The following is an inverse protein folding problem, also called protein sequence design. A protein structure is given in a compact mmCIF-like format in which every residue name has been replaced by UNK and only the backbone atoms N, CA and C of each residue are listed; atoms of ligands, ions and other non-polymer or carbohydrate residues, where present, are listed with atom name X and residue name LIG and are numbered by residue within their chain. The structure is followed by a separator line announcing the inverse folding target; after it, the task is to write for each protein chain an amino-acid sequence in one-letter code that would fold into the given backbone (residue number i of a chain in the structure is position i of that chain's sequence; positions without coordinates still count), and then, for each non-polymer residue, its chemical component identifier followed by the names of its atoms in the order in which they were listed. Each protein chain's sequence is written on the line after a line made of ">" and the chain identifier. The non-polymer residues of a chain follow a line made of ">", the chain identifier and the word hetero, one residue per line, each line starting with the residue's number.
data_IF_581163931451
#
_entry.id   IF_581163931451
#
_cell.length_a   1.000
_cell.length_b   1.000
_cell.length_c   1.000
_cell.angle_alpha   90.00
_cell.angle_beta   90.00
_cell.angle_gamma   90.00
#
_symmetry.space_group_name_H-M   'P 1'
#
loop_
_entity.id
_entity.type
_entity.pdbx_description
1 polymer ?
#
# COMPACT_ATOMS: atom_id res chain seq x y z
N UNK A 1 31.93 -39.20 -7.25
CA UNK A 1 32.69 -39.89 -8.41
C UNK A 1 33.32 -38.71 -8.71
N UNK A 2 34.87 -38.41 -8.68
CA UNK A 2 35.69 -37.33 -8.99
C UNK A 2 36.17 -35.79 -8.69
N UNK A 3 36.93 -35.35 -8.06
CA UNK A 3 38.26 -35.34 -7.55
C UNK A 3 38.87 -34.50 -8.60
N UNK A 4 39.66 -33.92 -8.41
CA UNK A 4 40.76 -32.89 -9.44
C UNK A 4 40.59 -31.64 -10.33
N UNK A 5 41.08 -30.56 -10.05
CA UNK A 5 42.17 -30.31 -9.59
C UNK A 5 42.24 -28.73 -9.65
N UNK A 6 43.21 -28.11 -8.65
CA UNK A 6 44.13 -26.67 -8.50
C UNK A 6 44.27 -26.50 -9.27
N UNK A 7 44.53 -24.85 -9.69
CA UNK A 7 45.71 -23.88 -9.93
C UNK A 7 45.77 -22.80 -9.58
N UNK A 8 46.40 -22.35 -9.14
CA UNK A 8 46.74 -20.39 -8.25
C UNK A 8 47.55 -19.61 -9.38
N UNK A 9 46.86 -18.39 -9.56
CA UNK A 9 47.87 -17.54 -9.94
C UNK A 9 48.11 -16.31 -9.17
N UNK A 10 49.22 -16.00 -8.66
CA UNK A 10 49.13 -15.00 -7.91
C UNK A 10 49.39 -13.69 -9.08
N UNK A 11 49.03 -12.61 -8.08
CA UNK A 11 49.97 -11.11 -8.65
C UNK A 11 49.71 -10.71 -10.05
N UNK A 12 49.50 -9.41 -10.61
CA UNK A 12 50.14 -8.24 -10.91
C UNK A 12 49.36 -7.01 -10.24
N UNK A 13 50.16 -6.25 -9.24
CA UNK A 13 50.09 -4.99 -8.64
C UNK A 13 50.56 -4.30 -9.59
N UNK A 14 49.68 -3.79 -10.30
CA UNK A 14 50.30 -2.76 -11.65
C UNK A 14 50.09 -1.28 -10.63
N UNK A 15 51.44 -1.21 -10.65
CA UNK A 15 52.43 0.37 -10.09
C UNK A 15 52.07 1.15 -11.32
N UNK A 16 51.36 2.14 -11.09
CA UNK A 16 51.16 2.99 -12.04
C UNK A 16 52.65 3.95 -12.34
N UNK A 17 52.94 3.43 -13.47
CA UNK A 17 54.19 4.25 -14.02
C UNK A 17 53.41 5.68 -14.23
N UNK A 18 53.75 7.04 -13.74
CA UNK A 18 53.28 8.12 -14.14
C UNK A 18 54.57 8.31 -14.97
N UNK A 19 53.72 9.24 -16.26
CA UNK A 19 55.06 9.28 -17.16
C UNK A 19 55.50 10.63 -16.73
N UNK A 20 57.04 10.62 -17.17
CA UNK A 20 57.55 11.83 -17.32
C UNK A 20 57.37 12.98 -18.14
N UNK A 21 56.93 13.82 -17.72
CA UNK A 21 56.51 14.86 -18.83
C UNK A 21 58.17 15.63 -19.36
N UNK A 22 58.58 15.64 -20.19
CA UNK A 22 59.63 16.49 -21.10
C UNK A 22 58.85 17.31 -21.29
N UNK A 23 59.53 18.79 -20.14
CA UNK A 23 59.69 19.63 -20.40
C UNK A 23 60.73 20.19 -21.26
N UNK A 24 60.42 21.27 -22.60
CA UNK A 24 61.25 22.09 -23.28
C UNK A 24 62.54 22.74 -22.58
N UNK A 25 63.66 23.07 -22.97
CA UNK A 25 64.34 23.80 -22.30
C UNK A 25 64.12 25.73 -22.62
N UNK A 26 64.11 26.25 -21.76
CA UNK A 26 64.39 27.69 -21.53
C UNK A 26 62.92 28.56 -21.31
N UNK A 27 62.59 28.73 -20.33
CA UNK A 27 62.61 29.67 -19.49
C UNK A 27 62.31 29.60 -17.95
N UNK A 28 63.71 30.24 -17.76
CA UNK A 28 63.38 30.03 -16.25
C UNK A 28 62.90 31.23 -15.64
N UNK A 29 61.70 31.02 -15.22
CA UNK A 29 61.29 32.33 -14.33
C UNK A 29 61.39 32.28 -13.06
N UNK A 30 62.11 33.41 -12.30
CA UNK A 30 62.50 33.51 -11.44
C UNK A 30 61.53 33.75 -10.14
N UNK A 31 60.37 33.04 -10.18
CA UNK A 31 59.69 33.00 -9.36
C UNK A 31 59.50 32.19 -8.53
N UNK A 32 60.01 31.09 -8.71
CA UNK A 32 59.96 29.60 -7.92
C UNK A 32 61.11 29.30 -6.86
N UNK A 33 62.17 30.20 -6.47
CA UNK A 33 62.83 30.72 -5.56
C UNK A 33 62.60 30.57 -4.45
N UNK A 34 61.95 29.66 -3.72
CA UNK A 34 61.51 29.16 -2.39
C UNK A 34 62.52 28.88 -1.41
N UNK A 35 63.05 29.90 -0.67
CA UNK A 35 64.27 30.37 0.34
C UNK A 35 63.87 29.65 1.74
N UNK A 36 62.80 29.29 1.75
CA UNK A 36 61.86 28.72 3.46
C UNK A 36 62.22 27.01 3.29
N UNK A 37 63.00 26.86 4.64
CA UNK A 37 63.21 25.54 4.41
C UNK A 37 61.85 24.48 4.47
N UNK A 38 61.72 23.29 4.05
CA UNK A 38 60.87 22.78 3.49
C UNK A 38 60.64 22.03 4.86
N UNK A 39 59.25 22.69 6.23
CA UNK A 39 58.68 21.91 7.25
C UNK A 39 58.20 20.57 7.03
N UNK A 40 58.77 19.57 6.67
CA UNK A 40 58.15 17.97 6.55
C UNK A 40 57.65 18.05 7.56
N UNK A 41 55.83 17.62 7.23
CA UNK A 41 55.42 16.86 8.50
C UNK A 41 55.57 15.29 8.33
N UNK A 42 55.42 15.26 9.81
CA UNK A 42 55.72 13.50 9.94
C UNK A 42 54.70 12.63 9.30
N UNK A 43 55.28 11.53 8.07
CA UNK A 43 54.37 10.79 7.67
C UNK A 43 53.24 10.25 8.66
N UNK A 44 51.83 10.76 8.59
CA UNK A 44 50.98 10.42 8.58
C UNK A 44 50.36 8.92 9.71
N UNK A 45 50.58 9.13 10.93
CA UNK A 45 50.83 7.71 12.04
C UNK A 45 49.44 6.64 11.09
N UNK A 46 50.00 5.71 10.63
CA UNK A 46 49.07 4.64 9.87
C UNK A 46 47.73 3.95 11.29
N UNK A 47 46.75 4.29 10.69
CA UNK A 47 45.57 3.94 11.39
C UNK A 47 45.40 2.51 11.97
N UNK A 48 45.66 2.48 13.30
CA UNK A 48 45.29 0.86 13.97
C UNK A 48 44.32 0.23 13.82
N UNK A 49 44.78 -0.91 13.25
CA UNK A 49 43.20 -2.09 12.62
C UNK A 49 42.25 -2.02 14.49
N UNK A 50 41.08 -1.90 14.14
CA UNK A 50 40.30 -2.03 15.74
C UNK A 50 40.49 -3.44 16.09
N UNK A 51 40.06 -3.79 17.43
CA UNK A 51 40.44 -5.12 17.92
C UNK A 51 39.21 -6.18 17.13
N UNK A 52 38.68 -6.91 16.91
CA UNK A 52 38.09 -7.87 15.92
C UNK A 52 36.80 -8.30 17.19
N UNK A 53 36.64 -7.69 18.90
CA UNK A 53 35.86 -7.72 19.32
C UNK A 53 35.11 -6.39 19.11
N UNK A 54 35.58 -5.19 18.61
CA UNK A 54 35.04 -4.03 18.58
C UNK A 54 34.14 -4.27 17.75
N UNK A 55 34.66 -4.79 16.50
CA UNK A 55 34.19 -4.67 15.53
C UNK A 55 32.24 -5.25 15.36
N UNK A 56 32.70 -6.91 16.43
CA UNK A 56 31.34 -7.85 16.80
C UNK A 56 30.52 -7.51 17.31
N UNK A 57 31.11 -6.58 18.38
CA UNK A 57 29.64 -5.52 19.29
C UNK A 57 29.52 -4.16 18.35
N UNK A 58 30.15 -3.72 17.22
CA UNK A 58 29.33 -2.65 16.58
C UNK A 58 28.19 -3.30 15.59
N UNK A 59 28.85 -4.37 14.92
CA UNK A 59 27.67 -4.95 14.26
C UNK A 59 26.70 -5.82 15.33
N UNK A 60 26.24 -6.18 16.43
CA UNK A 60 25.54 -6.78 16.99
C UNK A 60 24.62 -5.41 17.68
N UNK A 61 25.25 -4.40 17.85
CA UNK A 61 24.63 -3.18 18.44
C UNK A 61 23.82 -2.37 17.21
N UNK A 62 24.36 -2.95 15.54
CA UNK A 62 23.90 -2.79 14.51
C UNK A 62 22.41 -3.19 14.08
N UNK A 63 22.69 -4.45 14.38
CA UNK A 63 21.86 -6.18 14.40
C UNK A 63 20.29 -5.72 15.46
N UNK A 64 20.59 -5.78 16.63
CA UNK A 64 19.48 -5.40 17.82
C UNK A 64 18.81 -3.96 17.32
N UNK A 65 19.20 -2.83 16.96
CA UNK A 65 18.80 -1.73 16.06
C UNK A 65 17.97 -1.78 14.77
N UNK A 66 18.36 -2.67 14.25
CA UNK A 66 17.27 -3.08 13.01
C UNK A 66 16.49 -3.58 13.57
N UNK A 67 16.56 -5.27 14.33
CA UNK A 67 15.49 -5.86 14.79
C UNK A 67 14.80 -5.02 15.91
N UNK A 68 14.62 -4.31 16.45
CA UNK A 68 13.95 -3.57 17.53
C UNK A 68 12.92 -2.76 16.55
N UNK A 69 13.44 -1.56 15.33
CA UNK A 69 12.56 -0.79 14.06
C UNK A 69 11.80 -1.57 13.70
N UNK A 70 12.41 -2.96 13.32
CA UNK A 70 11.37 -4.22 12.59
C UNK A 70 10.37 -4.57 13.34
N UNK A 71 10.62 -5.02 14.72
CA UNK A 71 9.73 -4.79 15.56
C UNK A 71 8.29 -4.12 16.38
N UNK A 72 8.54 -2.68 16.00
CA UNK A 72 8.36 -1.52 16.37
C UNK A 72 7.38 -1.25 14.98
N UNK A 73 7.72 -1.64 13.30
CA UNK A 73 7.03 -1.38 12.21
C UNK A 73 6.10 -2.68 12.35
N UNK A 74 6.29 -3.48 12.35
CA UNK A 74 5.32 -4.70 12.40
C UNK A 74 4.07 -4.64 13.67
N UNK A 75 4.75 -3.85 14.57
CA UNK A 75 3.66 -3.21 15.42
C UNK A 75 2.73 -2.14 15.06
N UNK A 76 3.42 -1.07 14.60
CA UNK A 76 2.44 -0.17 13.86
C UNK A 76 2.04 -0.64 12.19
N UNK A 77 2.28 -1.39 11.57
CA UNK A 77 1.37 -2.46 10.55
C UNK A 77 0.13 -3.17 10.82
N UNK A 78 -0.04 -3.49 12.13
CA UNK A 78 -1.45 -3.56 12.65
C UNK A 78 -2.47 -2.89 13.07
N UNK A 79 -2.00 -1.77 12.83
CA UNK A 79 -2.56 -0.38 13.41
C UNK A 79 -3.53 0.10 12.07
N UNK A 80 -4.92 0.14 12.24
CA UNK A 80 -5.20 0.48 11.30
C UNK A 80 -5.48 2.33 11.17
N UNK A 81 -6.01 2.67 10.00
CA UNK A 81 -6.32 4.08 10.01
C UNK A 81 -8.13 3.92 10.71
N UNK A 82 -7.91 5.31 11.17
CA UNK A 82 -9.22 5.64 11.76
C UNK A 82 -10.18 5.62 11.23
N UNK A 83 -11.36 5.17 11.16
CA UNK A 83 -12.76 5.89 10.40
C UNK A 83 -13.53 7.04 10.65
N UNK A 84 -13.19 7.85 10.04
CA UNK A 84 -14.34 9.19 10.64
C UNK A 84 -15.83 9.38 10.84
N UNK A 85 -15.96 8.77 9.60
CA UNK A 85 -17.50 8.61 9.72
C UNK A 85 -17.74 7.73 11.04
N UNK A 86 -17.49 6.43 11.40
CA UNK A 86 -17.82 5.85 12.41
C UNK A 86 -17.73 6.48 14.05
N UNK A 87 -16.38 7.58 14.45
CA UNK A 87 -16.68 8.03 15.16
C UNK A 87 -16.78 10.33 15.39
N UNK A 88 -17.87 9.84 16.52
CA UNK A 88 -18.27 11.55 16.65
C UNK A 88 -17.13 12.32 16.82
N UNK A 89 -17.39 13.54 15.58
CA UNK A 89 -16.54 14.66 15.92
C UNK A 89 -16.18 15.20 17.57
N UNK A 90 -14.95 15.47 17.81
CA UNK A 90 -15.06 15.88 19.30
C UNK A 90 -15.50 17.60 19.51
N UNK A 91 -15.52 17.83 18.24
CA UNK A 91 -16.06 19.00 18.46
C UNK A 91 -17.48 19.34 18.54
N UNK A 92 -17.92 18.21 17.99
CA UNK A 92 -19.59 17.92 18.75
C UNK A 92 -20.23 17.44 19.79
N UNK A 93 -19.25 17.07 20.39
CA UNK A 93 -19.53 16.61 21.94
C UNK A 93 -19.44 17.61 22.70
N UNK A 94 -18.39 18.43 22.59
CA UNK A 94 -18.14 19.88 23.20
C UNK A 94 -19.04 20.38 23.11
N UNK A 95 -20.13 20.97 21.58
CA UNK A 95 -20.76 22.25 21.34
C UNK A 95 -22.40 20.99 21.47
N UNK A 96 -22.81 20.02 22.12
CA UNK A 96 -23.66 19.39 22.19
C UNK A 96 -24.79 20.09 22.97
N UNK A 97 -24.60 20.71 23.62
CA UNK A 97 -25.67 21.59 24.66
C UNK A 97 -25.98 22.88 23.55
N UNK A 98 -24.95 23.47 22.88
CA UNK A 98 -25.79 24.39 21.62
C UNK A 98 -26.52 24.37 20.74
N UNK A 99 -26.19 22.75 20.50
CA UNK A 99 -26.82 22.72 19.05
C UNK A 99 -28.05 21.91 19.43
N UNK A 100 -27.86 21.04 20.58
CA UNK A 100 -29.27 20.76 20.42
C UNK A 100 -30.60 21.08 20.55
N UNK A 101 -31.61 20.67 19.83
CA UNK A 101 -32.64 21.07 19.54
C UNK A 101 -33.63 20.06 20.34
N UNK A 102 -34.33 21.34 20.85
CA UNK A 102 -35.65 20.43 21.67
C UNK A 102 -36.62 19.94 20.66
N UNK A 103 -36.79 18.88 20.82
CA UNK A 103 -38.34 18.32 19.94
C UNK A 103 -39.63 18.55 20.36
N UNK A 104 -40.73 18.33 19.70
CA UNK A 104 -42.00 18.68 20.22
C UNK A 104 -42.62 17.24 20.87
N UNK A 105 -43.31 17.25 21.69
CA UNK A 105 -43.85 16.31 21.73
C UNK A 105 -45.04 15.96 20.81
N UNK A 106 -44.74 14.53 20.32
CA UNK A 106 -45.37 13.68 19.03
C UNK A 106 -46.98 13.70 19.83
N UNK A 107 -47.78 13.99 18.78
CA UNK A 107 -49.10 14.00 19.36
C UNK A 107 -49.30 12.17 19.19
N UNK A 108 -50.93 11.46 19.80
CA UNK A 108 -51.01 10.25 19.47
C UNK A 108 -51.08 9.71 18.39
N UNK A 109 -52.36 10.62 17.63
CA UNK A 109 -52.24 10.16 16.27
C UNK A 109 -51.16 10.24 15.32
N UNK A 110 -50.10 10.50 15.45
CA UNK A 110 -48.98 10.61 14.45
C UNK A 110 -47.93 9.62 14.86
N UNK A 111 -48.06 9.28 16.39
CA UNK A 111 -47.67 7.68 16.84
C UNK A 111 -47.95 6.55 15.97
N UNK A 112 -49.70 6.74 16.32
CA UNK A 112 -50.24 5.37 15.95
C UNK A 112 -49.80 5.40 14.46
N UNK A 113 -49.68 6.36 13.56
CA UNK A 113 -50.00 6.37 12.24
C UNK A 113 -48.20 5.98 11.55
N UNK A 114 -46.74 6.25 12.58
CA UNK A 114 -45.85 5.78 12.60
C UNK A 114 -45.87 4.69 12.40
N UNK A 115 -46.39 4.09 14.05
CA UNK A 115 -46.58 2.33 14.01
C UNK A 115 -47.16 1.40 12.97
N UNK A 116 -48.37 2.16 12.50
CA UNK A 116 -48.85 1.32 10.94
C UNK A 116 -48.08 1.44 10.25
N UNK A 117 -47.42 2.33 9.77
CA UNK A 117 -46.55 2.24 8.62
C UNK A 117 -45.07 1.59 8.81
N UNK A 118 -44.77 1.06 9.83
CA UNK A 118 -43.51 0.09 10.13
C UNK A 118 -44.26 -1.12 10.08
N UNK A 119 -45.38 -1.10 10.90
CA UNK A 119 -45.55 -2.89 10.35
C UNK A 119 -46.11 -2.67 8.97
N UNK A 120 -46.12 -2.05 8.40
CA UNK A 120 -46.36 -2.44 6.77
C UNK A 120 -45.15 -2.41 6.30
N UNK A 121 -44.37 -1.28 6.65
CA UNK A 121 -43.16 -1.42 6.03
C UNK A 121 -42.43 -3.16 6.21
N UNK A 122 -42.60 -3.69 7.25
CA UNK A 122 -41.63 -4.98 8.36
C UNK A 122 -42.44 -6.28 6.71
N UNK A 123 -43.55 -5.91 6.83
CA UNK A 123 -44.36 -6.93 6.04
C UNK A 123 -44.13 -6.99 4.77
N UNK A 124 -43.93 -5.76 4.05
CA UNK A 124 -43.46 -5.51 3.30
C UNK A 124 -41.71 -5.83 2.68
N UNK A 125 -41.09 -5.63 3.53
CA UNK A 125 -39.83 -6.24 3.52
C UNK A 125 -39.78 -7.64 3.82
N UNK A 126 -40.10 -8.18 4.71
CA UNK A 126 -40.71 -9.41 4.55
C UNK A 126 -41.16 -10.43 3.17
N UNK A 127 -41.75 -10.23 2.62
CA UNK A 127 -42.72 -10.51 1.69
C UNK A 127 -41.68 -10.04 0.12
N UNK A 128 -40.89 -8.81 0.20
CA UNK A 128 -39.47 -8.58 -0.97
C UNK A 128 -38.50 -10.04 -0.63
N UNK A 129 -37.91 -9.87 0.54
CA UNK A 129 -37.08 -10.92 0.30
C UNK A 129 -37.61 -12.05 0.21
N UNK A 130 -38.79 -12.72 0.45
CA UNK A 130 -39.27 -14.48 -0.20
C UNK A 130 -38.98 -14.11 -1.19
N UNK A 131 -39.90 -13.21 -1.99
CA UNK A 131 -39.69 -13.07 -3.61
C UNK A 131 -38.37 -12.97 -4.04
N UNK A 132 -37.22 -12.16 -3.54
CA UNK A 132 -36.08 -12.67 -4.13
C UNK A 132 -35.76 -13.80 -3.41
N UNK A 133 -35.83 -14.39 -2.45
CA UNK A 133 -35.08 -15.97 -2.45
C UNK A 133 -35.62 -16.76 -3.25
N UNK A 134 -37.18 -17.12 -3.39
CA UNK A 134 -37.97 -18.20 -4.19
C UNK A 134 -36.76 -17.87 -5.35
N UNK A 135 -36.71 -16.59 -6.34
CA UNK A 135 -36.35 -16.19 -7.50
C UNK A 135 -34.83 -16.83 -7.53
N UNK A 136 -34.13 -16.88 -6.81
CA UNK A 136 -32.59 -17.34 -6.27
C UNK A 136 -32.72 -18.91 -6.53
N UNK A 137 -33.32 -19.29 -5.57
CA UNK A 137 -33.85 -20.83 -5.35
C UNK A 137 -34.43 -21.71 -6.93
N UNK A 138 -35.47 -20.78 -7.81
CA UNK A 138 -35.33 -21.15 -9.04
C UNK A 138 -34.30 -21.02 -9.93
N UNK A 139 -33.71 -20.15 -10.04
CA UNK A 139 -32.36 -19.69 -10.94
C UNK A 139 -31.10 -21.15 -10.41
N UNK A 140 -30.97 -21.03 -9.36
CA UNK A 140 -30.15 -22.16 -9.05
C UNK A 140 -30.59 -23.79 -8.93
N UNK A 141 -31.56 -23.92 -9.20
CA UNK A 141 -32.95 -25.26 -9.22
C UNK A 141 -32.32 -25.56 -11.17
N UNK A 142 -33.05 -24.53 -11.76
CA UNK A 142 -32.57 -24.41 -13.08
C UNK A 142 -31.33 -24.34 -13.85
N UNK A 143 -29.81 -24.19 -13.12
CA UNK A 143 -28.79 -23.49 -13.59
C UNK A 143 -27.99 -25.51 -13.18
N UNK A 144 -28.63 -25.86 -12.28
CA UNK A 144 -28.29 -27.62 -11.70
C UNK A 144 -29.23 -28.51 -12.55
N UNK A 145 -30.70 -28.69 -12.95
CA UNK A 145 -30.99 -29.09 -14.33
C UNK A 145 -30.53 -28.83 -15.55
N UNK A 146 -29.97 -27.76 -16.01
CA UNK A 146 -29.61 -27.67 -17.34
C UNK A 146 -27.42 -28.06 -17.02
N UNK A 147 -27.28 -28.11 -16.08
CA UNK A 147 -26.24 -29.04 -15.96
C UNK A 147 -26.02 -30.75 -16.14
N UNK A 148 -27.35 -30.99 -15.65
CA UNK A 148 -27.61 -32.12 -16.05
C UNK A 148 -27.59 -32.93 -16.81
N UNK A 149 -29.04 -32.08 -17.71
CA UNK A 149 -29.09 -31.98 -19.19
C UNK A 149 -27.88 -32.05 -20.16
N UNK A 150 -27.03 -30.93 -19.55
CA UNK A 150 -25.78 -30.78 -20.41
C UNK A 150 -24.76 -31.90 -20.52
N UNK A 151 -24.47 -32.93 -19.05
CA UNK A 151 -24.06 -33.74 -18.79
C UNK A 151 -24.16 -35.00 -19.45
N UNK A 152 -25.53 -35.38 -19.68
CA UNK A 152 -26.12 -36.20 -20.55
C UNK A 152 -26.17 -36.07 -22.00
N UNK A 153 -26.03 -34.80 -22.61
CA UNK A 153 -25.92 -34.78 -23.94
C UNK A 153 -24.28 -34.67 -24.39
N UNK A 154 -23.47 -34.31 -23.74
CA UNK A 154 -22.08 -34.31 -23.82
C UNK A 154 -21.52 -34.21 -22.11
N UNK A 155 -20.21 -34.95 -22.09
CA UNK A 155 -19.77 -34.60 -20.91
C UNK A 155 -18.14 -33.50 -20.84
N UNK A 156 -18.31 -33.23 -22.21
CA UNK A 156 -16.51 -32.71 -22.28
C UNK A 156 -17.07 -31.40 -22.11
N UNK A 157 -18.27 -30.64 -22.72
CA UNK A 157 -18.97 -29.16 -22.71
C UNK A 157 -19.20 -29.28 -20.94
N UNK A 158 -19.72 -30.05 -20.10
CA UNK A 158 -19.95 -30.38 -18.70
C UNK A 158 -18.70 -29.70 -18.12
N UNK A 159 -17.88 -30.60 -18.09
CA UNK A 159 -16.40 -30.63 -18.10
C UNK A 159 -15.51 -28.79 -17.83
N UNK A 160 -15.79 -28.54 -18.69
CA UNK A 160 -15.77 -26.63 -19.36
C UNK A 160 -16.70 -25.98 -18.92
N UNK A 161 -18.10 -26.08 -18.62
CA UNK A 161 -18.67 -25.14 -17.35
C UNK A 161 -18.81 -24.89 -16.52
N UNK A 162 -18.17 -26.04 -15.65
CA UNK A 162 -17.57 -26.32 -14.36
C UNK A 162 -17.06 -25.67 -13.99
N UNK A 163 -15.85 -25.12 -15.02
CA UNK A 163 -14.23 -24.65 -14.65
C UNK A 163 -14.49 -23.22 -14.11
N UNK A 164 -13.76 -22.71 -12.61
CA UNK A 164 -14.21 -21.70 -12.70
C UNK A 164 -13.48 -20.62 -13.55
N UNK A 165 -14.46 -19.50 -14.03
CA UNK A 165 -13.86 -18.39 -14.61
C UNK A 165 -13.09 -17.37 -13.95
N UNK A 166 -11.64 -17.59 -14.55
CA UNK A 166 -10.51 -16.57 -13.66
C UNK A 166 -10.81 -15.24 -14.05
N UNK A 167 -11.10 -15.18 -15.41
CA UNK A 167 -11.73 -13.13 -16.09
C UNK A 167 -12.98 -12.61 -15.14
N UNK A 168 -13.60 -13.53 -14.21
CA UNK A 168 -14.73 -12.98 -13.51
C UNK A 168 -14.59 -11.82 -12.59
N UNK A 169 -13.40 -11.51 -12.37
CA UNK A 169 -12.44 -10.32 -10.96
C UNK A 169 -11.52 -10.13 -11.57
N UNK A 170 -11.28 -8.61 -12.02
CA UNK A 170 -12.42 -7.56 -10.82
C UNK A 170 -13.78 -7.45 -11.94
N UNK A 171 -14.62 -7.75 -11.13
CA UNK A 171 -15.90 -7.16 -12.13
C UNK A 171 -16.45 -5.46 -11.75
N UNK A 172 -16.27 -5.03 -12.12
CA UNK A 172 -17.09 -3.52 -12.22
C UNK A 172 -18.10 -2.66 -12.63
N UNK A 173 -19.35 -2.49 -11.84
CA UNK A 173 -20.82 -2.22 -12.32
C UNK A 173 -20.63 -0.76 -12.16
N UNK A 174 -21.41 0.14 -12.78
CA UNK A 174 -21.70 1.10 -12.80
C UNK A 174 -23.03 1.13 -11.74
N UNK A 175 -23.22 2.29 -10.92
CA UNK A 175 -24.15 2.38 -10.38
C UNK A 175 -25.43 2.09 -11.13
N UNK A 176 -26.77 2.25 -10.81
CA UNK A 176 -27.64 3.07 -11.31
C UNK A 176 -27.62 4.64 -10.88
N UNK A 177 -27.86 5.22 -11.64
CA UNK A 177 -28.26 6.64 -11.34
C UNK A 177 -29.73 6.82 -11.26
N UNK A 178 -29.82 8.45 -10.65
CA UNK A 178 -31.51 8.15 -10.21
C UNK A 178 -32.03 9.34 -11.57
N UNK A 179 -31.09 9.95 -12.62
CA UNK A 179 -31.02 10.32 -13.87
C UNK A 179 -30.41 9.76 -14.65
N UNK A 180 -30.89 9.45 -16.14
CA UNK A 180 -30.02 9.32 -17.15
C UNK A 180 -28.74 10.71 -17.73
N UNK A 181 -27.93 10.20 -17.92
CA UNK A 181 -26.70 11.16 -18.55
C UNK A 181 -27.27 12.25 -19.77
N UNK A 182 -27.39 12.92 -19.96
CA UNK A 182 -27.58 13.85 -20.74
C UNK A 182 -26.50 14.27 -21.63
N UNK A 183 -26.99 14.06 -22.81
CA UNK A 183 -26.14 14.04 -23.79
C UNK A 183 -25.70 15.07 -24.27
N UNK A 184 -23.98 15.23 -24.76
CA UNK A 184 -23.69 16.92 -24.99
C UNK A 184 -23.41 17.66 -23.81
N UNK A 185 -23.92 17.46 -22.85
CA UNK A 185 -23.90 18.10 -21.64
C UNK A 185 -22.35 18.59 -21.09
N UNK A 186 -21.91 19.86 -21.44
CA UNK A 186 -20.84 20.29 -21.41
C UNK A 186 -20.43 20.63 -19.38
N UNK A 187 -20.01 19.81 -18.69
CA UNK A 187 -19.45 20.36 -17.37
C UNK A 187 -18.89 21.83 -16.96
N UNK A 188 -19.28 22.51 -16.09
CA UNK A 188 -18.35 23.93 -16.22
C UNK A 188 -16.72 23.16 -15.77
N UNK A 189 -16.09 24.04 -16.10
CA UNK A 189 -14.69 23.49 -15.43
C UNK A 189 -14.26 24.02 -13.68
N UNK A 190 -13.18 23.17 -13.15
CA UNK A 190 -12.93 23.02 -11.39
C UNK A 190 -11.80 22.34 -11.59
N UNK A 191 -11.14 22.54 -10.35
CA UNK A 191 -9.95 22.09 -9.62
C UNK A 191 -10.71 20.88 -8.75
N UNK A 192 -10.13 19.84 -9.00
CA UNK A 192 -10.19 19.15 -7.74
C UNK A 192 -9.01 18.84 -7.37
N UNK A 193 -9.21 19.17 -5.49
CA UNK A 193 -8.53 19.16 -4.21
C UNK A 193 -8.41 18.17 -3.59
N UNK A 194 -7.66 17.02 -3.71
CA UNK A 194 -7.49 15.65 -2.41
C UNK A 194 -7.29 16.65 -1.06
N UNK A 195 -8.32 16.44 -0.13
CA UNK A 195 -8.04 17.05 1.46
C UNK A 195 -8.34 15.76 1.94
N UNK A 196 -7.60 14.38 1.64
CA UNK A 196 -7.85 13.13 2.42
C UNK A 196 -6.65 13.34 3.35
N UNK A 197 -7.07 13.09 5.18
CA UNK A 197 -5.96 13.47 5.83
C UNK A 197 -4.86 12.03 5.50
N UNK A 198 -3.43 12.33 5.70
CA UNK A 198 -2.36 11.35 5.99
C UNK A 198 -2.41 11.20 7.16
N UNK A 199 -2.49 9.46 7.27
CA UNK A 199 -1.63 8.76 8.95
C UNK A 199 -0.47 8.24 8.28
N UNK A 200 0.11 8.89 9.15
CA UNK A 200 1.97 8.22 9.13
C UNK A 200 1.81 7.64 10.18
N UNK A 201 2.67 6.25 10.09
CA UNK A 201 2.87 5.21 11.10
C UNK A 201 4.02 6.14 12.10
#
# INVERSE_FOLDING_TARGET
>A
MHIFALTARLSSLRLAVVPQRFLPPAAVALRDLHTTAPLGAEPLKKKKRLDPAILRMREERKKRRIEKGIRQLKKHAKKYKPIEEQEVAPKLQKELGLRHRSLSVLDHETCQLREAMQRAWSIYCMRKHQNEAAMLERIVATQEKALEMLKEASEDLYNAAIQTDNGLFPAQFKAIVSTPPIKNYEPPDGKYVDTTKKWRP
#
